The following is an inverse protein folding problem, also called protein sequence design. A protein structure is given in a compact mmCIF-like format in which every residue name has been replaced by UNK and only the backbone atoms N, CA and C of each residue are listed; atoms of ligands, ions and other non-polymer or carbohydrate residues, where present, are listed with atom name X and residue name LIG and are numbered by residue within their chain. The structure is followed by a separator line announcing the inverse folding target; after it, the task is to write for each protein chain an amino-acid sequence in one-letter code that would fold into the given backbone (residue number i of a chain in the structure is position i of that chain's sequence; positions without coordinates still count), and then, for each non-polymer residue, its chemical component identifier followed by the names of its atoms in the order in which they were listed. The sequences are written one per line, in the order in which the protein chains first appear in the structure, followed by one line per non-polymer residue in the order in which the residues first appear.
data_IF_036123293586
#
_entry.id   IF_036123293586
#
_cell.length_a   1.000
_cell.length_b   1.000
_cell.length_c   1.000
_cell.angle_alpha   90.00
_cell.angle_beta   90.00
_cell.angle_gamma   90.00
#
_symmetry.space_group_name_H-M   'P 1'
#
loop_
_entity.id
_entity.type
_entity.pdbx_description
1 polymer ?
#
# COMPACT_ATOMS: atom_id res chain seq x y z
N UNK A 1 -10.94 -19.91 4.71
CA UNK A 1 -9.66 -19.36 5.48
C UNK A 1 -9.87 -18.48 6.00
N UNK A 2 -9.67 -18.67 7.64
CA UNK A 2 -9.54 -17.31 8.64
C UNK A 2 -8.89 -16.54 8.38
N UNK A 3 -9.79 -15.69 8.64
CA UNK A 3 -8.87 -14.27 8.27
C UNK A 3 -8.49 -14.23 10.13
N UNK A 4 -7.60 -14.34 10.31
CA UNK A 4 -7.11 -14.01 12.03
C UNK A 4 -6.52 -12.97 12.11
N UNK A 5 -7.38 -11.99 12.75
CA UNK A 5 -6.98 -10.65 12.82
C UNK A 5 -6.16 -10.43 13.81
N UNK A 6 -5.05 -9.74 13.55
CA UNK A 6 -3.80 -9.27 14.28
C UNK A 6 -4.24 -8.98 15.84
N UNK A 7 -4.10 -8.94 16.74
CA UNK A 7 -4.25 -8.05 17.76
C UNK A 7 -4.39 -6.77 17.53
N UNK A 8 -6.14 -6.16 18.01
CA UNK A 8 -5.74 -4.61 17.68
C UNK A 8 -5.76 -4.39 16.31
N UNK A 9 -6.10 -4.96 15.48
CA UNK A 9 -6.28 -4.50 14.03
C UNK A 9 -8.00 -4.81 14.13
N UNK A 10 -8.45 -4.35 12.65
CA UNK A 10 -10.16 -4.50 12.72
C UNK A 10 -10.52 -4.76 11.36
N UNK A 11 -11.18 -5.44 10.83
CA UNK A 11 -11.37 -5.35 9.07
C UNK A 11 -11.85 -3.57 8.35
N UNK A 12 -10.82 -3.16 7.50
CA UNK A 12 -11.80 -2.07 7.31
C UNK A 12 -12.60 -1.98 5.97
N UNK A 13 -13.23 -0.92 5.95
CA UNK A 13 -14.77 -0.82 5.80
C UNK A 13 -14.66 0.99 5.28
N UNK A 14 -15.57 0.79 4.50
CA UNK A 14 -15.81 2.36 3.93
C UNK A 14 -15.79 3.34 5.40
N UNK A 15 -16.75 3.24 6.04
CA UNK A 15 -16.50 3.89 7.40
C UNK A 15 -15.26 4.23 8.55
N UNK A 16 -13.93 3.53 8.21
CA UNK A 16 -13.00 3.46 8.98
C UNK A 16 -11.78 3.60 8.28
N UNK A 17 -11.34 3.71 7.25
CA UNK A 17 -10.23 3.94 6.52
C UNK A 17 -9.82 5.62 6.87
N UNK A 18 -8.53 5.64 6.59
CA UNK A 18 -8.12 6.51 6.79
C UNK A 18 -8.87 7.86 5.71
N UNK A 19 -8.56 9.45 5.33
CA UNK A 19 -9.18 10.10 4.21
C UNK A 19 -7.04 10.07 3.67
N UNK A 20 -7.24 9.81 2.59
CA UNK A 20 -5.94 10.07 1.70
C UNK A 20 -6.41 10.92 0.29
N UNK A 21 -5.87 11.76 0.38
CA UNK A 21 -5.88 12.71 -0.98
C UNK A 21 -4.48 12.67 -1.78
N UNK A 22 -5.08 12.76 -3.32
CA UNK A 22 -3.54 13.04 -4.22
C UNK A 22 -2.54 13.74 -3.71
N UNK A 23 -2.56 14.66 -2.96
CA UNK A 23 -1.96 15.53 -2.60
C UNK A 23 -0.80 15.07 -1.73
N UNK A 24 -1.35 14.43 -0.27
CA UNK A 24 -0.77 13.17 0.38
C UNK A 24 0.15 12.67 -0.27
N UNK A 25 -0.37 11.66 -1.31
CA UNK A 25 0.40 10.44 -1.81
C UNK A 25 1.74 11.21 -2.76
N UNK A 26 0.95 12.54 -3.62
CA UNK A 26 2.34 13.17 -4.01
C UNK A 26 3.36 13.23 -2.91
N UNK A 27 2.80 13.70 -2.48
CA UNK A 27 4.11 14.89 -1.03
C UNK A 27 5.08 13.78 -0.68
N UNK A 28 4.45 12.44 -0.33
CA UNK A 28 5.31 11.48 -0.14
C UNK A 28 6.38 10.98 -0.76
N UNK A 29 5.86 10.64 -2.35
CA UNK A 29 6.33 10.44 -3.69
C UNK A 29 7.58 11.40 -3.55
N UNK A 30 7.06 12.55 -3.60
CA UNK A 30 8.72 13.60 -3.54
C UNK A 30 9.92 13.38 -2.30
N UNK A 31 8.89 13.29 -1.31
CA UNK A 31 10.06 12.75 0.34
C UNK A 31 10.70 11.74 0.37
N UNK A 32 10.12 10.65 -0.32
CA UNK A 32 10.37 9.24 0.26
C UNK A 32 11.47 9.31 -0.77
N UNK A 33 13.36 8.75 -0.86
CA UNK A 33 13.91 8.20 -1.72
C UNK A 33 13.87 6.58 -2.13
N UNK A 34 12.60 6.09 -1.47
CA UNK A 34 12.17 4.79 -2.19
C UNK A 34 11.47 4.89 -3.41
N UNK A 35 11.43 6.09 -4.26
CA UNK A 35 10.58 6.42 -5.31
C UNK A 35 11.72 6.99 -6.42
N UNK A 36 11.76 6.30 -7.23
CA UNK A 36 12.65 7.54 -8.32
C UNK A 36 11.52 7.74 -9.16
N UNK A 37 12.34 8.76 -10.20
CA UNK A 37 11.27 9.38 -11.12
C UNK A 37 11.14 8.59 -12.32
N UNK A 38 11.83 7.75 -12.68
CA UNK A 38 11.75 6.69 -13.51
C UNK A 38 10.57 5.85 -13.30
N UNK A 39 10.72 5.16 -11.95
CA UNK A 39 9.43 4.45 -11.34
C UNK A 39 7.98 4.82 -11.65
N UNK A 40 8.09 6.35 -11.01
CA UNK A 40 6.91 6.67 -10.78
C UNK A 40 5.98 7.39 -12.58
N UNK A 41 7.31 7.61 -13.87
CA UNK A 41 7.11 7.41 -14.94
C UNK A 41 7.01 6.51 -15.57
N UNK A 42 6.99 5.35 -15.14
CA UNK A 42 6.79 3.75 -15.76
C UNK A 42 5.86 3.63 -16.08
N UNK A 43 5.12 2.43 -17.15
CA UNK A 43 4.04 1.87 -17.26
C UNK A 43 3.30 1.43 -15.85
N UNK A 44 4.30 0.77 -15.39
CA UNK A 44 4.02 0.47 -13.99
C UNK A 44 2.74 0.82 -13.23
N UNK A 45 3.26 1.89 -13.00
CA UNK A 45 2.48 3.37 -12.04
C UNK A 45 1.37 3.52 -12.59
N UNK A 46 1.36 3.45 -14.59
CA UNK A 46 -0.11 4.09 -15.00
C UNK A 46 -1.13 3.26 -14.90
N UNK A 47 -0.44 1.47 -15.04
CA UNK A 47 -1.33 0.36 -14.93
C UNK A 47 -1.97 0.49 -13.42
N UNK A 48 -1.18 0.42 -12.23
CA UNK A 48 -1.78 0.52 -10.98
C UNK A 48 -3.00 1.58 -10.32
N UNK A 49 -2.79 2.55 -11.96
CA UNK A 49 -3.74 4.07 -10.97
C UNK A 49 -4.88 3.73 -11.83
N UNK A 50 -5.22 2.32 -12.35
CA UNK A 50 -6.76 2.02 -13.04
C UNK A 50 -7.13 1.40 -12.25
N UNK A 51 -8.60 2.01 -12.29
CA UNK A 51 -9.84 1.51 -10.88
C UNK A 51 -10.19 0.48 -11.44
N UNK A 52 -9.76 -0.44 -12.18
CA UNK A 52 -10.43 -1.76 -12.40
C UNK A 52 -8.86 -2.74 -11.97
N UNK A 53 -7.74 -2.06 -11.21
CA UNK A 53 -6.59 -2.92 -10.84
C UNK A 53 -6.97 -3.23 -9.00
N UNK A 54 -7.78 -2.36 -8.69
CA UNK A 54 -7.89 -2.14 -7.06
C UNK A 54 -8.47 -3.19 -6.44
N UNK A 55 -9.53 -3.21 -7.76
CA UNK A 55 -10.73 -4.06 -6.83
C UNK A 55 -10.06 -5.90 -7.36
N UNK A 56 -9.22 -6.39 -8.78
CA UNK A 56 -8.22 -7.44 -8.41
C UNK A 56 -7.11 -7.44 -7.67
N UNK A 57 -6.38 -6.81 -7.35
CA UNK A 57 -5.24 -6.50 -6.61
C UNK A 57 -4.75 -6.29 -5.14
N UNK A 58 -5.89 -5.89 -4.95
CA UNK A 58 -6.47 -5.68 -2.83
C UNK A 58 -7.36 -6.85 -2.50
N UNK A 59 -6.61 -7.51 -2.07
CA UNK A 59 -7.27 -8.87 -0.84
C UNK A 59 -7.83 -8.13 0.53
N UNK A 60 -7.30 -9.10 1.54
CA UNK A 60 -8.21 -8.51 2.74
C UNK A 60 -7.44 -6.95 3.01
N UNK A 61 -7.94 -6.16 3.25
CA UNK A 61 -7.59 -5.10 4.38
C UNK A 61 -7.97 -4.65 5.87
N UNK A 62 -6.76 -4.67 6.72
CA UNK A 62 -7.34 -4.39 8.03
C UNK A 62 -6.59 -3.28 8.45
N UNK A 63 -6.93 -2.47 9.70
CA UNK A 63 -6.58 -1.14 10.09
C UNK A 63 -6.29 -1.26 11.62
N UNK A 64 -5.51 -0.14 12.31
CA UNK A 64 -5.13 -0.02 13.59
C UNK A 64 -5.24 1.29 14.09
N UNK A 65 -5.82 1.68 14.46
CA UNK A 65 -5.85 3.44 15.01
C UNK A 65 -4.96 3.46 16.35
N UNK A 66 -3.54 4.54 16.56
CA UNK A 66 -3.07 4.27 17.38
C UNK A 66 -3.18 5.84 17.78
N UNK A 67 -4.37 5.98 19.47
CA UNK A 67 -4.77 6.89 19.61
C UNK A 67 -3.55 7.28 20.24
N UNK A 68 -2.42 7.19 20.73
CA UNK A 68 -1.48 8.02 21.33
C UNK A 68 -0.93 8.74 20.34
N UNK A 69 -0.95 8.63 19.26
CA UNK A 69 0.24 9.47 18.30
C UNK A 69 -0.69 10.02 17.01
N UNK A 70 -2.51 9.94 16.64
CA UNK A 70 -3.33 10.17 16.06
C UNK A 70 -2.82 9.31 14.60
N UNK A 71 -2.14 7.90 14.74
CA UNK A 71 -1.41 7.46 13.45
C UNK A 71 -2.42 6.32 12.99
N UNK A 72 -2.76 6.08 12.13
CA UNK A 72 -3.57 5.00 11.38
C UNK A 72 -2.93 3.95 10.55
N UNK A 73 -2.61 2.76 10.90
CA UNK A 73 -1.72 1.94 10.06
C UNK A 73 -2.58 0.57 9.43
N UNK A 74 -2.48 1.18 8.24
CA UNK A 74 -3.25 0.10 7.05
C UNK A 74 -2.45 -0.87 6.66
N UNK A 75 -3.15 -2.48 6.35
CA UNK A 75 -2.51 -3.52 6.80
C UNK A 75 -3.19 -3.81 5.15
N UNK A 76 -2.81 -4.13 4.13
CA UNK A 76 -3.25 -5.21 3.14
C UNK A 76 -2.31 -6.12 2.77
N UNK A 77 -2.93 -7.07 1.63
CA UNK A 77 -2.48 -8.22 0.71
C UNK A 77 -2.89 -7.89 -0.47
N UNK A 78 -1.55 -7.69 -1.63
CA UNK A 78 -1.51 -6.86 -2.15
C UNK A 78 -1.19 -8.11 -3.73
N UNK A 79 -1.81 -8.57 -4.66
CA UNK A 79 -1.80 -9.14 -5.74
C UNK A 79 -1.36 -8.20 -7.05
N UNK A 80 -0.20 -8.80 -7.17
CA UNK A 80 0.61 -8.12 -8.75
C UNK A 80 -0.36 -8.45 -9.56
N UNK A 81 -0.71 -8.16 -10.71
CA UNK A 81 -1.45 -8.09 -12.14
C UNK A 81 -0.80 -8.94 -13.09
N UNK A 82 0.06 -8.97 -13.29
CA UNK A 82 1.14 -10.30 -13.74
C UNK A 82 0.88 -11.87 -13.48
N UNK A 83 0.08 -12.38 -12.62
CA UNK A 83 -0.72 -13.56 -12.50
C UNK A 83 0.27 -14.85 -13.29
N UNK A 84 1.16 -14.55 -13.52
CA UNK A 84 2.11 -16.32 -13.47
C UNK A 84 2.82 -16.67 -12.27
N UNK A 85 3.37 -16.53 -11.27
CA UNK A 85 3.98 -16.98 -10.65
C UNK A 85 4.28 -16.14 -9.24
N UNK A 86 4.10 -15.05 -9.00
CA UNK A 86 4.04 -14.13 -7.94
C UNK A 86 3.50 -14.54 -6.69
N UNK A 87 4.01 -14.48 -5.26
CA UNK A 87 3.26 -14.54 -4.20
C UNK A 87 2.83 -13.14 -4.03
N UNK A 88 1.33 -13.28 -3.39
CA UNK A 88 0.81 -11.82 -2.62
C UNK A 88 1.50 -11.28 -1.41
N UNK A 89 2.20 -10.24 -1.62
CA UNK A 89 2.87 -9.49 -0.77
C UNK A 89 1.99 -8.76 0.17
N UNK A 90 2.29 -8.41 1.66
CA UNK A 90 1.71 -7.96 2.65
C UNK A 90 2.32 -6.11 2.57
N UNK A 91 1.36 -5.12 2.59
CA UNK A 91 1.99 -3.67 2.33
C UNK A 91 1.06 -3.14 3.78
N UNK A 92 1.50 -3.13 4.88
CA UNK A 92 1.87 -1.61 5.85
C UNK A 92 1.56 -0.19 5.26
N UNK A 93 0.77 0.42 5.62
CA UNK A 93 0.76 1.91 5.39
C UNK A 93 0.98 2.44 6.52
N UNK A 94 1.04 3.17 7.04
CA UNK A 94 1.47 4.33 8.09
C UNK A 94 0.67 6.20 7.95
N UNK A 95 0.12 6.37 7.95
CA UNK A 95 -0.82 7.54 7.84
C UNK A 95 -0.65 8.12 9.41
N UNK A 96 -0.76 9.40 9.34
CA UNK A 96 -0.57 10.18 10.43
C UNK A 96 -1.68 11.23 9.84
N UNK A 97 -2.82 11.30 10.37
CA UNK A 97 -4.82 11.84 10.69
C UNK A 97 -4.62 12.81 11.04
N UNK A 98 -3.11 13.46 12.09
CA UNK A 98 -3.78 15.01 12.42
C UNK A 98 -2.67 15.93 11.50
N UNK A 99 -1.73 15.54 10.77
CA UNK A 99 -0.47 16.20 10.13
C UNK A 99 -1.53 15.99 8.23
N UNK A 100 -2.34 14.92 8.46
CA UNK A 100 -3.11 14.53 6.99
C UNK A 100 -1.84 14.56 6.03
N UNK A 101 -0.72 13.38 6.05
CA UNK A 101 0.55 13.17 5.57
C UNK A 101 0.39 11.05 5.64
N UNK A 102 1.08 10.53 4.73
CA UNK A 102 1.39 9.33 4.78
C UNK A 102 2.68 9.27 5.19
N UNK A 103 3.38 8.78 6.55
CA UNK A 103 4.36 8.94 7.10
C UNK A 103 5.55 7.78 6.53
N UNK A 104 4.61 6.31 6.10
CA UNK A 104 5.81 5.41 5.97
C UNK A 104 4.84 4.26 5.05
N UNK A 105 5.72 4.01 4.28
CA UNK A 105 4.99 2.28 3.22
C UNK A 105 6.41 1.38 3.18
N UNK A 106 6.10 0.22 4.01
CA UNK A 106 6.85 -1.06 4.22
C UNK A 106 6.17 -2.08 3.14
N UNK A 107 6.78 -2.62 2.61
CA UNK A 107 6.81 -4.06 1.90
C UNK A 107 7.17 -5.33 2.59
N UNK A 108 6.60 -5.99 2.65
CA UNK A 108 6.53 -7.51 3.31
C UNK A 108 6.94 -8.35 2.35
N UNK A 109 7.36 -9.59 2.24
CA UNK A 109 7.41 -10.57 1.08
C UNK A 109 7.04 -10.09 -0.18
N UNK A 110 7.42 -8.91 -0.79
CA UNK A 110 8.10 -8.49 -2.35
C UNK A 110 8.98 -8.83 -2.99
N UNK A 111 9.15 -9.61 -3.85
CA UNK A 111 10.05 -10.00 -4.38
C UNK A 111 10.77 -8.58 -5.00
N UNK A 112 10.26 -7.44 -5.46
CA UNK A 112 11.01 -6.64 -5.29
C UNK A 112 11.64 -5.60 -4.58
N UNK A 113 12.07 -6.00 -2.84
CA UNK A 113 12.48 -5.99 -1.65
C UNK A 113 13.80 -6.68 -2.24
N UNK A 114 13.92 -7.82 -2.81
CA UNK A 114 15.27 -8.25 -3.29
C UNK A 114 15.85 -7.65 -4.54
N UNK A 115 15.59 -6.78 -4.75
CA UNK A 115 16.32 -5.68 -6.22
C UNK A 115 15.71 -6.45 -7.42
N UNK A 116 14.54 -7.58 -7.68
CA UNK A 116 14.76 -7.83 -9.08
C UNK A 116 13.70 -7.47 -9.55
N UNK A 117 13.23 -6.02 -9.92
CA UNK A 117 12.29 -5.84 -10.97
C UNK A 117 13.16 -6.08 -12.15
N UNK A 118 12.54 -7.09 -13.08
CA UNK A 118 13.07 -7.26 -14.06
C UNK A 118 12.01 -6.24 -14.81
N UNK A 119 12.45 -5.69 -16.04
CA UNK A 119 11.12 -5.24 -16.79
C UNK A 119 11.30 -6.23 -17.81
N UNK A 120 10.20 -6.71 -18.18
CA UNK A 120 9.92 -7.35 -19.39
C UNK A 120 9.76 -6.34 -20.75
N UNK A 121 10.76 -7.09 -21.43
CA UNK A 121 11.43 -5.86 -23.09
C UNK A 121 10.15 -5.99 -23.78
#
# INVERSE_FOLDING_TARGET
MANNLVPGFVKADSTNLPKIDIFMVCEFIKKSDKFNPAEVKNEKAAMSSRESYSDQAIGYVCLRRNEFNNTCTVKCKVCPEHCIRSKEYSVTLTVSEEEEKVVDVEYQDCAASSGKCINPK
#
